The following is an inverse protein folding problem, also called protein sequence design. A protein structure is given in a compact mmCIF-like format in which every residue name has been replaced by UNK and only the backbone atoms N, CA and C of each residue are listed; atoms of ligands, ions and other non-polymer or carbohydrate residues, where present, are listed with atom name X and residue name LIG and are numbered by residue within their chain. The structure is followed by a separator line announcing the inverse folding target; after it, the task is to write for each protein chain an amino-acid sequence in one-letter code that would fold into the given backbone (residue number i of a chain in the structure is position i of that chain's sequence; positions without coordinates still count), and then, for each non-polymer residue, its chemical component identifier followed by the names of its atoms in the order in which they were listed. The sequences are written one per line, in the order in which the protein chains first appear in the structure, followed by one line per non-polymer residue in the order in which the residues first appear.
data_IF_184894984272
#
_entry.id   IF_184894984272
#
_cell.length_a   1.000
_cell.length_b   1.000
_cell.length_c   1.000
_cell.angle_alpha   90.00
_cell.angle_beta   90.00
_cell.angle_gamma   90.00
#
_symmetry.space_group_name_H-M   'P 1'
#
loop_
_entity.id
_entity.type
_entity.pdbx_description
1 polymer ?
#
# COMPACT_ATOMS: atom_id res chain seq x y z
N UNK A 1 4.72 12.04 -6.39
CA UNK A 1 5.79 11.58 -6.07
C UNK A 1 6.70 10.34 -6.64
N UNK A 2 7.57 10.35 -6.96
CA UNK A 2 8.47 9.18 -7.27
C UNK A 2 8.61 8.45 -6.34
N UNK A 3 9.09 6.98 -6.25
CA UNK A 3 9.69 6.43 -5.07
C UNK A 3 11.23 6.43 -4.80
N UNK A 4 11.88 7.24 -5.57
CA UNK A 4 13.31 7.21 -5.61
C UNK A 4 13.01 8.55 -4.46
N UNK A 5 12.18 9.31 -4.20
CA UNK A 5 12.21 10.98 -3.93
C UNK A 5 11.48 10.03 -2.02
N UNK A 6 10.30 9.10 -2.15
CA UNK A 6 9.74 8.45 -0.96
C UNK A 6 11.42 7.53 0.15
N UNK A 7 11.93 7.65 -0.71
CA UNK A 7 13.09 6.46 0.14
C UNK A 7 14.31 7.47 0.31
N UNK A 8 14.22 8.65 0.13
CA UNK A 8 15.15 9.99 0.80
C UNK A 8 14.23 10.33 1.82
N UNK A 9 13.34 10.18 2.71
CA UNK A 9 12.50 10.63 3.47
C UNK A 9 12.91 9.56 4.73
N UNK A 10 13.61 10.77 5.52
CA UNK A 10 13.91 10.10 6.91
C UNK A 10 13.03 9.75 8.06
N UNK A 11 11.91 10.18 7.92
CA UNK A 11 10.89 10.30 8.84
C UNK A 11 9.52 9.25 7.93
N UNK A 12 8.78 9.00 9.23
CA UNK A 12 7.28 8.38 8.74
C UNK A 12 7.05 9.91 8.27
N UNK A 13 5.98 9.73 7.30
CA UNK A 13 5.41 10.49 5.94
C UNK A 13 4.17 10.05 5.13
N UNK A 14 3.41 11.05 5.69
CA UNK A 14 1.89 10.58 5.28
C UNK A 14 1.25 11.37 4.41
N UNK A 15 0.14 11.14 3.60
CA UNK A 15 0.02 11.81 2.41
C UNK A 15 0.72 11.68 1.02
N UNK A 16 1.44 10.66 0.94
CA UNK A 16 2.38 10.19 -0.49
C UNK A 16 1.42 9.62 -1.90
N UNK A 17 1.35 10.43 -2.69
CA UNK A 17 0.53 10.03 -3.98
C UNK A 17 1.39 9.62 -4.58
N UNK A 18 1.50 8.13 -5.43
CA UNK A 18 2.08 7.37 -6.42
C UNK A 18 1.62 7.52 -7.86
N UNK A 19 1.39 8.08 -8.74
CA UNK A 19 0.98 8.20 -9.40
C UNK A 19 0.77 6.90 -10.94
N UNK A 20 1.92 6.40 -10.58
CA UNK A 20 2.08 5.32 -11.33
C UNK A 20 3.67 4.31 -11.05
N UNK A 21 3.21 2.95 -10.85
CA UNK A 21 4.34 2.03 -10.48
C UNK A 21 3.51 0.92 -10.90
N UNK A 22 4.67 -0.34 -10.72
CA UNK A 22 4.25 -1.63 -11.56
C UNK A 22 4.52 -2.51 -10.30
N UNK A 23 3.43 -3.61 -10.01
CA UNK A 23 3.35 -4.41 -9.02
C UNK A 23 4.72 -5.72 -9.20
N UNK A 24 6.01 -5.99 -8.65
CA UNK A 24 6.52 -7.15 -9.21
C UNK A 24 6.26 -7.78 -8.48
N UNK A 25 6.39 -7.98 -7.24
CA UNK A 25 5.47 -9.57 -6.74
C UNK A 25 4.69 -8.87 -5.77
N UNK A 26 4.34 -10.34 -5.59
CA UNK A 26 3.07 -10.04 -4.25
C UNK A 26 2.67 -11.00 -3.66
N UNK A 27 2.85 -11.17 -2.36
CA UNK A 27 2.83 -11.64 -1.47
C UNK A 27 1.34 -12.32 -0.80
N UNK A 28 1.65 -12.79 -0.13
CA UNK A 28 -0.14 -13.75 0.52
C UNK A 28 -0.80 -13.07 0.85
N UNK A 29 -2.45 -13.50 1.16
CA UNK A 29 -3.15 -12.57 2.17
C UNK A 29 -2.55 -12.86 3.36
N UNK A 30 -2.55 -12.17 4.20
CA UNK A 30 -1.64 -12.49 5.70
C UNK A 30 -2.73 -11.95 6.48
N UNK A 31 -3.36 -12.81 7.66
CA UNK A 31 -4.04 -12.45 8.87
C UNK A 31 -2.69 -11.51 9.96
N UNK A 32 -3.27 -10.41 10.60
CA UNK A 32 -2.66 -9.31 11.28
C UNK A 32 -2.86 -9.62 12.79
N UNK A 33 -1.90 -10.33 13.16
CA UNK A 33 -2.49 -11.06 14.84
C UNK A 33 -2.59 -9.80 15.83
N UNK A 34 -1.70 -8.50 15.38
CA UNK A 34 -1.83 -7.79 16.18
C UNK A 34 -3.11 -6.96 16.75
N UNK A 35 -3.94 -7.39 15.11
CA UNK A 35 -5.27 -6.22 14.57
C UNK A 35 -6.41 -6.23 15.94
N UNK A 36 -6.24 -7.67 16.42
CA UNK A 36 -7.68 -7.66 17.29
C UNK A 36 -7.73 -6.69 18.35
N UNK A 37 -6.62 -6.81 18.66
CA UNK A 37 -6.15 -5.90 20.00
C UNK A 37 -6.79 -4.31 19.72
N UNK A 38 -6.07 -3.63 18.54
CA UNK A 38 -6.18 -2.32 17.97
C UNK A 38 -7.98 -2.13 17.44
N UNK A 39 -8.39 -3.25 16.88
CA UNK A 39 -9.25 -3.12 16.03
C UNK A 39 -10.60 -3.59 16.67
N UNK A 40 -10.46 -3.42 18.07
CA UNK A 40 -12.24 -4.54 18.90
C UNK A 40 -12.42 -5.59 18.39
N UNK A 41 -11.53 -6.37 17.99
CA UNK A 41 -12.50 -7.70 17.53
C UNK A 41 -12.44 -7.69 16.06
N UNK A 42 -11.96 -6.62 15.48
CA UNK A 42 -12.25 -6.75 14.21
C UNK A 42 -11.41 -7.54 12.95
N UNK A 43 -11.21 -8.20 12.27
CA UNK A 43 -10.26 -8.98 11.68
C UNK A 43 -9.50 -8.19 10.51
N UNK A 44 -8.68 -8.04 10.87
CA UNK A 44 -7.54 -7.35 9.51
C UNK A 44 -6.86 -8.10 8.77
N UNK A 45 -6.32 -8.17 7.62
CA UNK A 45 -5.44 -8.52 6.55
C UNK A 45 -4.33 -7.87 6.30
N UNK A 46 -3.65 -8.46 5.85
CA UNK A 46 -2.61 -7.02 4.91
C UNK A 46 -1.95 -8.00 3.61
N UNK A 47 -1.73 -7.30 2.71
CA UNK A 47 -0.54 -7.74 1.93
C UNK A 47 0.54 -6.99 1.03
N UNK A 48 1.56 -7.84 1.35
CA UNK A 48 2.87 -7.04 1.07
C UNK A 48 3.08 -7.55 -0.17
N UNK A 49 3.48 -6.29 -0.87
CA UNK A 49 3.61 -6.36 -2.23
C UNK A 49 5.36 -5.48 -2.22
N UNK A 50 6.02 -5.74 -3.24
CA UNK A 50 7.25 -5.20 -3.80
C UNK A 50 6.73 -4.66 -5.25
N UNK A 51 6.57 -3.07 -5.24
CA UNK A 51 6.20 -2.27 -6.29
C UNK A 51 7.22 -1.47 -6.96
N UNK A 52 7.60 -1.27 -8.09
CA UNK A 52 8.64 -0.05 -8.46
C UNK A 52 8.07 0.75 -9.87
N UNK A 53 8.80 1.79 -9.84
CA UNK A 53 8.34 2.90 -10.60
C UNK A 53 10.15 3.03 -11.96
N UNK A 54 10.19 4.12 -12.88
CA UNK A 54 11.19 4.50 -13.72
C UNK A 54 12.35 4.66 -12.72
N UNK A 55 12.63 4.80 -11.25
CA UNK A 55 13.45 5.37 -10.58
C UNK A 55 13.89 4.46 -9.67
N UNK A 56 12.93 3.80 -9.05
CA UNK A 56 13.52 3.17 -8.01
C UNK A 56 12.44 1.69 -7.50
N UNK A 57 12.69 1.12 -6.63
CA UNK A 57 11.55 0.07 -6.17
C UNK A 57 11.40 0.44 -4.06
N UNK A 58 10.33 -0.39 -4.18
CA UNK A 58 10.24 -0.44 -2.42
C UNK A 58 8.89 -1.07 -1.80
N UNK A 59 8.94 -1.64 -1.05
CA UNK A 59 7.58 -1.87 -0.26
C UNK A 59 6.38 -1.43 0.03
N UNK A 60 5.22 -2.01 0.16
CA UNK A 60 3.76 -1.64 0.26
C UNK A 60 3.36 -2.27 0.98
N UNK A 61 2.85 -2.20 2.21
CA UNK A 61 1.66 -3.09 2.97
C UNK A 61 0.43 -2.18 2.59
N UNK A 62 -0.62 -3.45 1.86
CA UNK A 62 -1.51 -3.37 1.86
C UNK A 62 -2.84 -3.68 2.65
N UNK A 63 -3.46 -2.54 3.85
CA UNK A 63 -4.27 -3.31 4.62
C UNK A 63 -5.88 -3.58 4.50
N UNK A 64 -6.33 -4.40 5.42
CA UNK A 64 -8.20 -4.18 5.09
C UNK A 64 -8.27 -3.13 5.84
N UNK A 65 -9.50 -2.50 5.78
CA UNK A 65 -10.42 -1.12 6.04
C UNK A 65 -9.62 -0.07 5.14
N UNK A 66 -8.79 -0.21 4.37
CA UNK A 66 -8.44 1.46 3.15
C UNK A 66 -9.06 0.41 2.04
N UNK A 67 -8.75 -0.59 1.82
CA UNK A 67 -9.47 -2.10 0.51
C UNK A 67 -10.10 -2.96 1.47
N UNK A 68 -11.28 -3.68 0.33
CA UNK A 68 -11.40 -4.45 0.64
C UNK A 68 -10.81 -6.28 0.31
N UNK A 69 -11.25 -6.92 0.94
CA UNK A 69 -10.23 -8.47 0.97
C UNK A 69 -10.16 -9.14 -0.15
N UNK A 70 -11.37 -8.53 -0.77
CA UNK A 70 -11.32 -9.38 -2.22
C UNK A 70 -10.76 -8.57 -3.55
N UNK A 71 -10.49 -6.63 -3.17
CA UNK A 71 -9.75 -6.65 -4.23
C UNK A 71 -8.41 -6.51 -3.70
N UNK A 72 -7.70 -6.81 -2.49
CA UNK A 72 -6.37 -7.19 -2.07
C UNK A 72 -5.80 -8.17 -2.77
N UNK A 73 -7.00 -9.08 -2.64
CA UNK A 73 -6.88 -10.54 -3.54
C UNK A 73 -6.58 -10.92 -4.91
N UNK A 74 -7.08 -9.52 -5.39
CA UNK A 74 -6.72 -9.12 -6.37
C UNK A 74 -5.48 -8.89 -7.25
N UNK A 75 -4.73 -8.33 -6.10
CA UNK A 75 -3.69 -7.12 -7.09
C UNK A 75 -2.51 -8.58 -7.05
N UNK A 76 -1.99 -8.70 -8.24
CA UNK A 76 -0.93 -9.79 -8.52
C UNK A 76 0.13 -8.57 -9.36
N UNK A 77 1.36 -9.84 -9.26
CA UNK A 77 2.13 -9.07 -10.38
C UNK A 77 2.10 -8.60 -11.77
N UNK A 78 2.89 -8.05 -12.18
CA UNK A 78 3.10 -6.95 -13.12
C UNK A 78 1.55 -5.72 -13.54
N UNK A 79 0.91 -6.22 -12.43
CA UNK A 79 -0.11 -4.69 -12.38
C UNK A 79 0.41 -3.75 -12.39
N UNK A 80 -0.37 -2.52 -13.41
CA UNK A 80 0.19 -1.00 -12.62
C UNK A 80 -1.17 -0.85 -11.75
N UNK A 81 -0.01 -0.35 -10.91
CA UNK A 81 -0.65 0.51 -9.58
C UNK A 81 -0.86 1.97 -9.50
N UNK A 82 -1.68 2.93 -9.23
CA UNK A 82 -2.14 4.10 -8.31
C UNK A 82 -2.74 4.31 -7.20
N UNK A 83 -1.18 4.57 -6.22
CA UNK A 83 -1.38 5.15 -5.00
C UNK A 83 -2.07 6.43 -4.60
N UNK A 84 -2.99 6.35 -3.53
CA UNK A 84 -3.03 7.70 -2.95
C UNK A 84 -3.44 7.92 -1.45
N UNK A 85 -2.55 9.11 -1.26
CA UNK A 85 -2.51 9.16 0.23
C UNK A 85 -2.53 7.93 1.33
N UNK A 86 -1.07 7.63 0.75
CA UNK A 86 -0.02 6.24 1.52
C UNK A 86 0.37 7.25 2.33
N UNK A 87 1.07 5.80 3.34
CA UNK A 87 2.47 6.63 4.52
C UNK A 87 3.76 6.09 4.32
N UNK A 88 4.85 6.72 4.79
CA UNK A 88 5.93 6.01 4.41
C UNK A 88 6.06 5.71 6.06
N UNK A 89 6.83 4.34 6.07
CA UNK A 89 7.32 4.11 7.72
C UNK A 89 8.70 4.09 7.38
N UNK A 90 9.81 4.67 7.80
CA UNK A 90 10.87 5.40 7.59
C UNK A 90 11.89 4.14 8.02
N UNK A 91 11.28 3.63 9.06
CA UNK A 91 11.73 2.75 10.02
C UNK A 91 11.84 1.49 9.31
N UNK A 92 11.25 1.12 8.69
CA UNK A 92 10.69 -0.21 7.93
C UNK A 92 10.38 -0.16 6.68
N UNK A 93 11.23 0.92 5.94
CA UNK A 93 11.69 1.21 4.89
C UNK A 93 10.42 0.42 3.77
N UNK A 94 9.06 1.00 3.72
CA UNK A 94 7.96 0.72 3.14
C UNK A 94 6.82 1.41 3.03
N UNK A 95 6.07 1.46 2.18
CA UNK A 95 4.97 2.18 2.01
C UNK A 95 3.61 1.43 2.64
N UNK A 96 2.64 2.02 3.06
CA UNK A 96 1.60 1.62 3.83
C UNK A 96 0.14 1.96 3.54
N UNK A 97 -0.68 1.40 3.38
CA UNK A 97 -2.15 1.79 3.48
C UNK A 97 -2.29 2.20 4.64
N UNK A 98 -3.74 3.20 4.43
CA UNK A 98 -4.31 3.68 5.84
C UNK A 98 -5.46 4.33 5.90
N UNK A 99 -6.05 3.89 7.00
CA UNK A 99 -7.42 4.64 6.94
C UNK A 99 -7.71 4.85 8.52
N UNK A 100 -7.85 6.13 8.49
CA UNK A 100 -8.21 6.93 9.85
C UNK A 100 -9.49 7.60 9.56
N UNK A 101 -9.79 7.87 11.07
CA UNK A 101 -11.10 9.15 10.79
C UNK A 101 -11.74 9.75 9.90
N UNK A 102 -9.99 10.49 9.16
CA UNK A 102 -10.54 11.96 8.75
C UNK A 102 -9.76 11.48 6.88
N UNK A 103 -9.14 10.25 6.87
CA UNK A 103 -8.24 9.95 5.50
C UNK A 103 -8.33 8.61 5.51
N UNK A 104 -8.20 8.26 4.38
CA UNK A 104 -8.27 6.74 3.96
C UNK A 104 -7.15 6.62 2.38
N UNK A 105 -6.87 5.70 2.06
CA UNK A 105 -5.50 5.38 1.29
C UNK A 105 -6.63 4.80 0.00
N UNK A 106 -5.85 5.07 -1.16
CA UNK A 106 -7.06 4.45 -2.13
C UNK A 106 -5.73 3.98 -3.32
N UNK A 107 -6.60 3.04 -3.90
CA UNK A 107 -5.61 1.94 -4.66
C UNK A 107 -6.51 1.68 -5.98
N UNK A 108 -6.08 2.07 -7.30
CA UNK A 108 -6.33 1.88 -8.30
C UNK A 108 -5.15 1.37 -9.54
N UNK A 109 -6.13 -0.30 -10.05
CA UNK A 109 -5.31 -1.08 -10.96
C UNK A 109 -5.75 -0.80 -12.39
N UNK A 110 -4.61 -1.32 -12.85
CA UNK A 110 -5.32 -1.02 -14.83
C UNK A 110 -5.80 -0.11 -15.29
N UNK A 111 -6.95 -1.21 -15.10
CA UNK A 111 -8.37 -0.88 -15.91
C UNK A 111 -9.04 0.57 -15.27
N UNK A 112 -9.16 0.41 -13.86
CA UNK A 112 -9.05 2.24 -13.10
C UNK A 112 -8.51 3.15 -13.67
N UNK A 113 -7.47 2.82 -14.12
CA UNK A 113 -5.97 3.47 -13.75
C UNK A 113 -6.19 4.62 -15.44
N UNK A 114 -6.91 3.90 -16.09
CA UNK A 114 -6.83 4.00 -18.10
C UNK A 114 -8.19 4.74 -18.34
N UNK A 115 -9.16 4.62 -17.16
CA UNK A 115 -10.60 4.95 -16.95
C UNK A 115 -11.00 6.88 -16.79
#
# INVERSE_FOLDING_TARGET
MKIEDVLKLEENTWGIDIQEAVVVSAGKLTFDKFATYKSKGQEMTYKDLEIEDDTAKCGLRVKTGAVSNEYISSIKAESRIRLTNVGWLANQKRLTTMKSRFAASDILLDDEIDK
#
